data_IF_566589874849
#
_entry.id   IF_566589874849
#
_cell.length_a   1.000
_cell.length_b   1.000
_cell.length_c   1.000
_cell.angle_alpha   90.00
_cell.angle_beta   90.00
_cell.angle_gamma   90.00
#
_symmetry.space_group_name_H-M   'P 1'
#
loop_
_entity.id
_entity.type
_entity.pdbx_description
1 polymer ?
#
# COMPACT_ATOMS: atom_id res chain seq x y z
N UNK A 1 2.50 17.91 6.16
CA UNK A 1 1.73 17.90 5.02
C UNK A 1 2.20 16.78 4.20
N UNK A 2 3.52 16.18 3.65
CA UNK A 2 3.70 15.29 2.90
C UNK A 2 2.67 14.15 3.22
N UNK A 3 2.19 13.50 4.54
CA UNK A 3 2.05 12.08 5.16
C UNK A 3 0.44 12.26 4.73
N UNK A 4 -0.36 13.99 4.77
CA UNK A 4 -1.52 13.60 4.44
C UNK A 4 -2.24 13.94 3.09
N UNK A 5 -1.21 14.89 2.17
CA UNK A 5 -1.30 14.24 1.04
C UNK A 5 -0.64 12.57 0.11
N UNK A 6 -0.14 12.17 1.09
CA UNK A 6 -0.04 10.85 0.65
C UNK A 6 -0.91 9.64 0.92
N UNK A 7 -1.69 9.92 2.49
CA UNK A 7 -3.09 9.44 2.70
C UNK A 7 -4.05 9.60 1.45
N UNK A 8 -4.32 10.49 1.28
CA UNK A 8 -5.70 10.89 -0.13
C UNK A 8 -4.96 10.49 -1.22
N UNK A 9 -3.71 10.28 -1.54
CA UNK A 9 -3.33 9.83 -2.46
C UNK A 9 -3.51 8.34 -2.58
N UNK A 10 -2.98 7.75 -1.50
CA UNK A 10 -3.63 5.94 -1.34
C UNK A 10 -4.72 5.57 -1.54
N UNK A 11 -5.95 6.59 -1.26
CA UNK A 11 -7.45 6.52 -0.92
C UNK A 11 -7.80 6.67 -2.11
N UNK A 12 -7.19 7.55 -3.39
CA UNK A 12 -7.69 7.87 -4.41
C UNK A 12 -7.13 6.95 -6.04
N UNK A 13 -5.31 6.74 -5.54
CA UNK A 13 -5.17 6.75 -6.32
C UNK A 13 -3.89 5.31 -5.62
N UNK A 14 -4.57 3.99 -5.22
CA UNK A 14 -3.62 3.16 -4.37
C UNK A 14 -2.55 2.78 -5.51
N UNK A 15 -2.40 2.28 -6.52
CA UNK A 15 -1.36 2.32 -7.75
C UNK A 15 -0.49 2.94 -7.66
N UNK A 16 -0.91 4.31 -7.90
CA UNK A 16 0.22 4.99 -7.47
C UNK A 16 1.28 5.29 -6.48
N UNK A 17 0.48 4.61 -5.01
CA UNK A 17 1.20 4.73 -4.53
C UNK A 17 2.30 3.61 -4.13
N UNK A 18 2.03 2.58 -4.79
CA UNK A 18 2.51 1.36 -4.77
C UNK A 18 3.37 1.44 -5.41
N UNK A 19 3.59 2.12 -7.16
CA UNK A 19 4.81 2.35 -7.92
C UNK A 19 5.91 3.48 -6.90
N UNK A 20 5.27 4.37 -6.37
CA UNK A 20 6.11 5.10 -5.39
C UNK A 20 6.93 4.36 -4.72
N UNK A 21 6.18 2.93 -4.03
CA UNK A 21 7.15 2.55 -3.31
C UNK A 21 7.83 1.24 -3.75
N UNK A 22 8.94 1.13 -4.87
CA UNK A 22 9.12 0.46 -5.82
C UNK A 22 8.37 -1.00 -6.00
N UNK A 23 7.10 -1.44 -5.86
CA UNK A 23 6.62 -2.67 -5.79
C UNK A 23 5.24 -2.07 -7.83
N UNK A 24 5.91 -2.32 -8.87
CA UNK A 24 5.15 -2.32 -9.75
C UNK A 24 4.20 -3.49 -10.43
N UNK A 25 4.10 -4.60 -9.17
CA UNK A 25 3.43 -5.26 -9.86
C UNK A 25 1.97 -5.17 -8.65
N UNK A 26 2.72 -4.84 -7.57
CA UNK A 26 1.40 -4.32 -6.85
C UNK A 26 0.38 -2.94 -7.09
N UNK A 27 1.09 -2.48 -7.69
CA UNK A 27 0.16 -1.22 -8.36
C UNK A 27 -0.82 -1.82 -9.89
N UNK A 28 -0.05 -3.11 -10.26
CA UNK A 28 -0.97 -3.74 -11.86
C UNK A 28 -1.96 -4.49 -11.23
N UNK A 29 -2.08 -4.70 -9.44
CA UNK A 29 -2.62 -5.77 -9.26
C UNK A 29 -3.92 -4.44 -8.51
N UNK A 30 -3.79 -3.30 -7.69
CA UNK A 30 -4.52 -2.20 -7.71
C UNK A 30 -5.39 -2.20 -8.50
N UNK A 31 -4.70 -1.48 -9.80
CA UNK A 31 -5.18 -1.06 -11.04
C UNK A 31 -6.27 -2.11 -11.07
N UNK A 32 -6.64 -3.54 -11.05
CA UNK A 32 -7.25 -4.53 -11.14
C UNK A 32 -8.57 -4.82 -10.45
N UNK A 33 -7.92 -4.24 -8.76
CA UNK A 33 -8.95 -4.24 -7.96
C UNK A 33 -9.92 -2.53 -8.08
N UNK A 34 -9.25 -2.03 -8.24
CA UNK A 34 -9.76 -0.37 -8.33
C UNK A 34 -10.93 -0.28 -9.60
N UNK A 35 -10.43 -1.27 -10.45
CA UNK A 35 -12.04 -1.66 -11.52
C UNK A 35 -13.48 -2.29 -11.07
N UNK A 36 -12.97 -2.49 -9.79
CA UNK A 36 -14.14 -2.89 -9.39
C UNK A 36 -14.43 -2.36 -7.70
N UNK A 37 -16.10 -1.81 -6.94
CA UNK A 37 -16.40 -1.22 -5.67
C UNK A 37 -15.17 -2.23 -4.87
N UNK A 38 -15.11 -3.09 -5.04
CA UNK A 38 -14.97 -4.13 -3.94
C UNK A 38 -13.39 -4.44 -3.84
N UNK A 39 -13.17 -4.32 -4.86
CA UNK A 39 -11.27 -4.05 -4.84
C UNK A 39 -10.69 -2.83 -4.25
N UNK A 40 -11.19 -1.93 -4.39
CA UNK A 40 -10.90 -0.64 -3.20
C UNK A 40 -10.30 -0.60 -2.00
N UNK A 41 -11.06 -1.13 -1.53
CA UNK A 41 -10.76 -1.55 0.19
C UNK A 41 -9.55 -2.13 -0.08
N UNK A 42 -9.73 -3.07 -0.52
CA UNK A 42 -8.22 -4.20 -0.74
C UNK A 42 -6.95 -3.89 -1.08
N UNK A 43 -7.23 -3.38 -1.80
CA UNK A 43 -6.13 -2.32 -2.50
C UNK A 43 -5.66 -1.07 -2.08
N UNK A 44 -6.02 -0.51 -0.46
CA UNK A 44 -5.74 0.57 0.30
C UNK A 44 -5.38 0.26 1.37
N UNK A 45 -5.83 -0.82 1.69
CA UNK A 45 -5.35 -1.73 3.01
C UNK A 45 -3.74 -2.27 2.53
N UNK A 46 -3.33 -2.62 1.56
CA UNK A 46 -2.32 -3.57 0.97
C UNK A 46 -1.53 -2.13 0.63
N UNK A 47 -1.67 -0.98 0.16
CA UNK A 47 -0.99 0.35 -0.10
C UNK A 47 -0.35 0.52 1.45
N UNK A 48 -1.77 0.75 2.24
CA UNK A 48 -1.31 0.71 3.83
C UNK A 48 -0.04 -0.36 4.63
N UNK A 49 -0.11 -1.51 4.12
CA UNK A 49 1.20 -2.43 4.56
C UNK A 49 2.52 -2.23 3.83
N UNK A 50 1.99 -1.72 2.91
CA UNK A 50 3.59 -1.43 2.14
C UNK A 50 4.30 0.00 2.73
N UNK A 51 3.26 1.14 2.90
CA UNK A 51 3.61 2.24 3.79
C UNK A 51 3.79 2.32 5.32
N UNK A 52 3.91 1.18 5.77
CA UNK A 52 4.09 0.52 7.26
C UNK A 52 4.48 -0.61 7.13
N UNK A 53 5.72 -1.19 6.46
CA UNK A 53 6.81 -2.26 6.90
C UNK A 53 6.34 -2.83 8.24
N UNK A 54 5.63 -2.77 9.02
CA UNK A 54 5.89 -3.77 10.22
C UNK A 54 7.12 -4.48 10.22
N UNK A 55 7.88 -3.89 11.63
CA UNK A 55 9.53 -3.66 11.91
C UNK A 55 9.13 -5.39 12.39
N UNK A 56 9.43 -6.37 11.88
CA UNK A 56 9.26 -7.63 12.15
C UNK A 56 11.07 -7.79 12.24
N UNK A 57 11.47 -6.80 13.38
CA UNK A 57 12.59 -7.16 14.07
C UNK A 57 12.94 -6.89 15.12
N UNK A 58 12.34 -7.41 15.72
CA UNK A 58 11.85 -7.76 17.87
C UNK A 58 11.61 -9.04 17.94
N UNK A 59 11.95 -10.05 17.52
CA UNK A 59 11.64 -11.44 17.82
C UNK A 59 12.79 -12.33 16.94
N UNK A 60 14.21 -12.08 16.97
CA UNK A 60 14.86 -13.29 16.36
C UNK A 60 16.48 -13.00 17.18
N UNK A 61 16.51 -12.68 18.19
CA UNK A 61 17.72 -12.20 19.43
C UNK A 61 17.15 -13.35 20.81
N UNK A 62 16.63 -14.43 20.59
CA UNK A 62 17.16 -15.35 21.62
C UNK A 62 16.28 -16.72 21.30
N UNK A 63 17.75 -17.61 20.80
CA UNK A 63 17.69 -19.17 21.84
C UNK A 63 18.89 -20.01 20.24
#
# INVERSE_FOLDING_TARGET
>A
MKRFFMSILALFFPWLVLLLHDNPGGAFVALIMQATVVGWPFATIWAWRLVHPENKTATEETE
#
